data_IF_673524891857
#
_entry.id   IF_673524891857
#
_cell.length_a   1.000
_cell.length_b   1.000
_cell.length_c   1.000
_cell.angle_alpha   90.00
_cell.angle_beta   90.00
_cell.angle_gamma   90.00
#
_symmetry.space_group_name_H-M   'P 1'
#
loop_
_entity.id
_entity.type
_entity.pdbx_description
1 polymer ?
#
# COMPACT_ATOMS: atom_id res chain seq x y z
N UNK A 1 1.34 10.69 16.67
CA UNK A 1 3.04 10.97 15.72
C UNK A 1 3.66 11.81 16.31
N UNK A 2 5.53 11.56 15.89
CA UNK A 2 6.37 12.45 16.34
C UNK A 2 6.12 13.82 14.89
N UNK A 3 6.49 14.88 15.69
CA UNK A 3 6.81 16.18 14.47
C UNK A 3 7.76 15.38 13.58
N UNK A 4 9.07 14.78 14.08
CA UNK A 4 9.95 14.47 12.49
C UNK A 4 9.56 13.51 11.72
N UNK A 5 8.59 12.24 12.16
CA UNK A 5 8.73 11.40 11.63
C UNK A 5 7.08 11.97 10.49
N UNK A 6 6.08 12.96 11.11
CA UNK A 6 5.34 13.47 9.96
C UNK A 6 6.27 14.26 8.94
N UNK A 7 7.03 15.07 9.51
CA UNK A 7 8.40 16.12 8.77
C UNK A 7 8.62 15.09 7.14
N UNK A 8 9.32 14.11 7.35
CA UNK A 8 9.60 12.66 6.87
C UNK A 8 8.80 12.20 5.70
N UNK A 9 7.47 12.42 6.43
CA UNK A 9 6.56 11.32 5.57
C UNK A 9 5.99 12.64 4.60
N UNK A 10 5.87 14.17 4.86
CA UNK A 10 4.83 14.51 4.23
C UNK A 10 5.01 14.77 2.94
N UNK A 11 6.45 14.58 2.09
CA UNK A 11 6.70 14.31 0.46
C UNK A 11 5.09 13.33 -0.16
N UNK A 12 5.46 11.93 0.61
CA UNK A 12 5.22 11.44 0.37
C UNK A 12 3.21 11.53 0.71
N UNK A 13 3.03 12.46 1.96
CA UNK A 13 1.57 12.35 1.54
C UNK A 13 0.79 13.23 0.53
N UNK A 14 1.89 14.38 0.33
CA UNK A 14 1.37 14.71 -0.41
C UNK A 14 1.63 14.28 -2.26
N UNK A 15 2.46 13.12 -2.33
CA UNK A 15 2.35 12.67 -3.76
C UNK A 15 0.93 11.34 -3.60
N UNK A 16 0.47 11.53 -2.67
CA UNK A 16 -0.61 10.34 -2.35
C UNK A 16 -0.02 8.64 -2.13
N UNK A 17 0.91 8.70 -1.52
CA UNK A 17 2.08 7.22 -1.92
C UNK A 17 1.88 6.60 -0.52
N UNK A 18 1.00 7.14 0.41
CA UNK A 18 0.81 6.13 1.83
C UNK A 18 -0.63 5.92 1.81
N UNK A 19 -0.50 4.74 2.90
CA UNK A 19 -1.67 3.94 3.13
C UNK A 19 -2.84 4.95 4.40
N UNK A 20 -3.90 4.43 3.71
CA UNK A 20 -5.13 5.21 4.17
C UNK A 20 -4.87 5.29 6.16
N UNK A 21 -4.14 4.38 7.00
CA UNK A 21 -3.97 4.18 7.95
C UNK A 21 -2.84 5.85 8.22
N UNK A 22 -2.22 5.89 7.39
CA UNK A 22 -0.69 6.69 7.87
C UNK A 22 -1.40 7.77 7.42
N UNK A 23 -2.47 7.98 5.92
CA UNK A 23 -2.76 9.00 6.28
C UNK A 23 -3.71 9.82 7.26
N UNK A 24 -4.54 9.01 7.54
CA UNK A 24 -5.43 9.32 8.79
C UNK A 24 -4.35 9.98 9.96
N UNK A 25 -3.76 9.51 10.47
CA UNK A 25 -2.34 9.60 11.46
C UNK A 25 -1.96 11.06 10.99
N UNK A 26 -1.52 11.14 9.83
CA UNK A 26 -0.95 12.27 8.94
C UNK A 26 -2.16 13.78 9.61
N UNK A 27 -2.86 13.77 9.12
CA UNK A 27 -3.76 14.28 8.82
C UNK A 27 -4.43 15.02 10.29
N UNK A 28 -4.83 13.93 11.29
CA UNK A 28 -4.66 13.99 12.86
C UNK A 28 -3.89 15.34 13.38
N UNK A 29 -2.40 14.77 13.05
CA UNK A 29 -1.72 15.49 13.61
C UNK A 29 -1.48 16.75 13.00
N UNK A 30 -1.43 16.99 11.67
CA UNK A 30 -1.70 18.24 11.17
C UNK A 30 -2.74 18.98 11.61
N UNK A 31 -4.32 18.69 12.06
CA UNK A 31 -4.82 19.26 12.71
C UNK A 31 -4.62 19.84 14.10
N UNK A 32 -3.58 18.87 14.71
CA UNK A 32 -3.27 19.73 16.51
C UNK A 32 -1.45 20.71 16.06
N UNK A 33 -1.17 20.54 14.98
CA UNK A 33 0.50 20.81 15.07
C UNK A 33 0.60 21.89 14.18
N UNK A 34 0.55 23.08 14.51
CA UNK A 34 0.80 24.18 13.82
C UNK A 34 1.95 24.47 13.05
N UNK A 35 2.87 24.01 13.84
CA UNK A 35 4.33 23.57 12.91
C UNK A 35 4.41 23.07 11.84
N UNK A 36 3.97 21.57 12.28
CA UNK A 36 3.46 20.45 10.56
C UNK A 36 2.62 21.47 9.89
N UNK A 37 1.65 22.00 10.08
CA UNK A 37 0.64 22.20 9.18
C UNK A 37 1.36 23.29 8.29
N UNK A 38 2.19 24.43 8.99
CA UNK A 38 3.01 25.33 8.29
C UNK A 38 3.79 25.10 7.26
N UNK A 39 4.90 23.87 7.50
CA UNK A 39 5.50 22.65 7.11
C UNK A 39 4.95 22.54 5.44
N UNK A 40 3.76 21.68 5.81
CA UNK A 40 3.26 21.18 4.56
C UNK A 40 2.47 22.35 3.45
N UNK A 41 2.01 23.36 4.22
CA UNK A 41 1.82 24.36 3.37
C UNK A 41 3.15 24.92 2.59
N UNK A 42 3.95 25.48 2.94
CA UNK A 42 5.07 25.75 2.38
C UNK A 42 5.38 24.29 1.19
N UNK A 43 5.46 23.66 1.27
CA UNK A 43 5.80 22.28 0.20
C UNK A 43 4.48 22.88 -0.52
N UNK A 44 3.47 22.51 -0.78
CA UNK A 44 2.05 22.50 -1.67
C UNK A 44 2.33 24.19 -2.24
N UNK A 45 2.73 24.94 -1.88
CA UNK A 45 3.12 26.37 -2.13
C UNK A 45 4.35 26.34 -3.40
N UNK A 46 5.03 25.60 -2.97
CA UNK A 46 6.39 25.39 -3.73
C UNK A 46 5.96 24.61 -5.09
N UNK A 47 5.36 23.54 -4.62
CA UNK A 47 4.43 22.83 -5.66
C UNK A 47 3.72 23.31 -7.07
N UNK A 48 2.58 24.18 -6.05
CA UNK A 48 1.72 25.51 -6.92
C UNK A 48 2.70 25.87 -8.19
N UNK A 49 3.77 26.40 -7.42
CA UNK A 49 4.71 27.48 -8.04
C UNK A 49 5.10 26.52 -9.37
N UNK A 50 5.43 25.50 -9.09
CA UNK A 50 6.30 24.42 -10.50
C UNK A 50 5.46 24.45 -11.90
N UNK A 51 3.59 24.48 -11.59
CA UNK A 51 2.50 23.69 -11.85
C UNK A 51 2.21 25.58 -12.89
N UNK A 52 3.03 26.35 -12.19
CA UNK A 52 2.27 27.77 -13.03
C UNK A 52 3.54 28.10 -14.12
N UNK A 53 4.56 27.10 -14.22
CA UNK A 53 5.62 27.27 -15.48
C UNK A 53 5.00 26.65 -16.97
N UNK A 54 3.67 25.82 -16.89
CA UNK A 54 2.97 25.59 -18.22
C UNK A 54 3.50 24.18 -18.63
N UNK A 55 2.45 23.91 -19.38
CA UNK A 55 2.97 22.25 -19.69
C UNK A 55 3.66 22.33 -21.20
N UNK A 56 4.64 21.72 -21.19
CA UNK A 56 5.57 21.42 -22.18
C UNK A 56 4.72 20.44 -23.04
N UNK A 57 4.52 20.54 -24.18
CA UNK A 57 3.66 19.52 -25.12
C UNK A 57 5.31 18.94 -26.02
N UNK A 58 4.97 17.28 -25.50
CA UNK A 58 6.02 16.28 -26.58
C UNK A 58 6.01 16.84 -28.05
N UNK A 59 7.05 16.09 -28.62
CA UNK A 59 6.88 15.88 -29.79
C UNK A 59 5.90 15.36 -30.59
N UNK A 60 5.33 15.47 -31.66
CA UNK A 60 4.76 15.13 -32.80
C UNK A 60 4.53 13.43 -32.50
N UNK A 61 5.51 13.01 -32.73
CA UNK A 61 6.23 10.93 -32.51
C UNK A 61 6.38 10.67 -31.44
N UNK A 62 6.36 11.77 -30.35
CA UNK A 62 6.95 10.71 -28.94
C UNK A 62 6.14 9.40 -28.58
N UNK A 63 4.86 9.36 -29.04
CA UNK A 63 4.61 7.81 -28.52
C UNK A 63 4.82 7.11 -29.21
N UNK A 64 4.64 7.37 -30.45
CA UNK A 64 4.94 6.19 -31.37
C UNK A 64 6.81 5.87 -30.51
N UNK A 65 7.44 6.89 -30.73
CA UNK A 65 9.01 6.65 -30.57
C UNK A 65 9.19 5.51 -29.08
N UNK A 66 8.26 6.04 -28.14
CA UNK A 66 8.23 5.57 -26.66
C UNK A 66 7.76 4.04 -27.04
N UNK A 67 6.89 3.90 -27.75
CA UNK A 67 5.84 2.45 -28.17
C UNK A 67 7.05 1.82 -28.46
N UNK A 68 7.93 2.10 -30.02
CA UNK A 68 8.59 1.54 -30.23
C UNK A 68 10.00 1.11 -29.12
N UNK A 69 10.62 1.34 -28.35
CA UNK A 69 11.27 1.16 -27.67
C UNK A 69 10.64 0.31 -26.23
N UNK A 70 9.31 0.30 -25.80
CA UNK A 70 8.87 -0.80 -24.72
C UNK A 70 8.36 -2.06 -25.69
N UNK A 71 8.44 -2.40 -26.47
CA UNK A 71 7.92 -3.20 -27.19
C UNK A 71 9.12 -3.81 -28.42
N UNK A 72 9.90 -3.26 -28.59
CA UNK A 72 11.39 -3.20 -29.12
C UNK A 72 11.47 -4.73 -28.60
N UNK A 73 11.92 -6.03 -29.31
CA UNK A 73 12.29 -7.64 -28.34
C UNK A 73 13.60 -7.39 -27.88
N UNK A 74 13.77 -7.82 -26.60
CA UNK A 74 15.22 -7.41 -25.58
C UNK A 74 15.99 -8.15 -26.64
N UNK A 75 17.04 -7.45 -27.60
CA UNK A 75 18.39 -8.09 -27.97
C UNK A 75 19.68 -7.42 -27.55
N UNK A 76 19.44 -6.84 -26.54
CA UNK A 76 20.24 -5.96 -26.07
C UNK A 76 19.97 -5.79 -24.40
N UNK A 77 19.19 -5.54 -23.68
CA UNK A 77 18.78 -5.25 -22.19
C UNK A 77 19.82 -5.53 -21.27
N UNK A 78 20.62 -7.22 -21.16
CA UNK A 78 21.31 -7.60 -20.48
C UNK A 78 22.60 -7.16 -20.52
N UNK A 79 23.21 -6.71 -21.00
CA UNK A 79 24.79 -6.01 -20.95
C UNK A 79 25.25 -4.88 -19.84
N UNK A 80 23.99 -4.10 -19.42
CA UNK A 80 24.55 -3.38 -18.44
C UNK A 80 24.19 -3.00 -17.25
N UNK A 81 23.83 -4.03 -16.52
CA UNK A 81 23.19 -4.66 -15.17
C UNK A 81 24.02 -5.51 -14.06
N UNK A 82 25.29 -5.68 -14.75
CA UNK A 82 26.40 -6.57 -14.46
C UNK A 82 26.47 -5.84 -12.67
N UNK A 83 26.21 -5.33 -11.57
CA UNK A 83 26.73 -5.35 -10.58
C UNK A 83 27.26 -6.52 -10.05
N UNK A 84 28.18 -6.43 -9.46
CA UNK A 84 29.21 -7.53 -8.96
C UNK A 84 28.62 -8.44 -8.08
N UNK A 85 27.82 -7.72 -7.00
CA UNK A 85 27.51 -6.92 -5.69
C UNK A 85 25.29 -7.82 -5.43
N UNK A 86 24.98 -7.62 -6.81
CA UNK A 86 23.76 -8.24 -6.77
C UNK A 86 23.36 -9.91 -6.19
N UNK A 87 24.06 -10.50 -5.41
CA UNK A 87 23.48 -11.76 -5.03
C UNK A 87 22.09 -12.00 -6.17
N UNK A 88 22.13 -13.26 -6.84
CA UNK A 88 20.88 -13.64 -7.18
C UNK A 88 19.53 -13.95 -6.08
N UNK A 89 18.52 -13.90 -6.21
CA UNK A 89 17.38 -13.94 -5.22
C UNK A 89 17.08 -15.33 -5.29
N UNK A 90 17.17 -16.10 -3.94
CA UNK A 90 17.27 -17.36 -3.51
C UNK A 90 16.59 -18.25 -4.70
N UNK A 91 16.72 -19.17 -5.00
CA UNK A 91 16.20 -19.95 -6.27
C UNK A 91 14.97 -20.53 -5.33
N UNK A 92 13.44 -20.03 -5.89
CA UNK A 92 12.12 -20.11 -5.28
C UNK A 92 12.34 -22.06 -5.39
N UNK A 93 12.18 -22.15 -4.17
CA UNK A 93 12.11 -23.64 -4.18
C UNK A 93 10.77 -24.11 -4.20
N UNK A 94 10.64 -24.65 -5.21
CA UNK A 94 8.86 -25.38 -5.51
C UNK A 94 8.62 -25.94 -4.48
N UNK A 95 7.78 -25.79 -3.40
CA UNK A 95 6.76 -26.66 -2.50
C UNK A 95 5.45 -25.40 -2.15
N UNK A 96 5.16 -25.14 -2.97
CA UNK A 96 3.36 -24.94 -2.82
C UNK A 96 2.53 -26.22 -2.46
N UNK A 97 2.95 -26.40 -0.93
CA UNK A 97 2.40 -27.51 -0.42
C UNK A 97 0.96 -27.20 0.25
N UNK A 98 -0.04 -27.87 -0.02
CA UNK A 98 -1.52 -27.52 0.17
C UNK A 98 -1.82 -27.54 1.29
N UNK A 99 -1.66 -26.87 2.59
CA UNK A 99 -1.82 -27.08 3.76
C UNK A 99 -3.32 -27.46 4.25
N UNK A 100 -3.45 -28.87 3.88
CA UNK A 100 -4.25 -29.74 4.67
C UNK A 100 -4.41 -30.14 6.19
N UNK A 101 -4.37 -29.61 6.88
CA UNK A 101 -5.06 -29.34 8.27
C UNK A 101 -6.08 -29.79 8.25
N UNK A 102 -6.79 -30.94 8.29
CA UNK A 102 -7.87 -31.04 9.30
C UNK A 102 -7.34 -32.89 9.33
N UNK A 103 -6.93 -32.85 10.36
CA UNK A 103 -7.03 -34.25 11.15
C UNK A 103 -8.35 -33.86 12.52
N UNK A 104 -9.40 -34.95 12.14
CA UNK A 104 -10.12 -35.32 12.94
C UNK A 104 -9.48 -36.66 14.06
N UNK A 105 -9.60 -36.97 15.16
CA UNK A 105 -9.95 -37.87 15.87
C UNK A 105 -9.52 -37.43 17.70
N UNK A 106 -10.16 -37.47 18.15
CA UNK A 106 -10.55 -37.70 19.32
C UNK A 106 -11.85 -37.52 19.87
N UNK A 107 -12.32 -38.97 19.52
CA UNK A 107 -14.38 -38.61 20.19
C UNK A 107 -14.30 -39.26 21.65
N UNK A 108 -14.25 -38.41 22.88
CA UNK A 108 -14.79 -38.79 24.12
C UNK A 108 -15.57 -37.59 25.21
N UNK A 109 -16.50 -37.95 25.12
CA UNK A 109 -17.53 -37.45 26.09
C UNK A 109 -18.51 -36.01 25.80
N UNK A 110 -19.56 -35.94 26.19
CA UNK A 110 -20.89 -35.58 26.52
C UNK A 110 -21.28 -35.01 24.72
N UNK A 111 -22.29 -35.51 23.92
CA UNK A 111 -23.42 -35.88 24.48
C UNK A 111 -24.20 -34.80 24.98
N UNK A 112 -25.58 -34.10 25.16
CA UNK A 112 -26.11 -33.12 25.01
C UNK A 112 -26.32 -31.66 25.81
N UNK A 113 -26.59 -31.07 25.07
CA UNK A 113 -28.05 -30.30 24.91
C UNK A 113 -28.46 -29.62 23.50
N UNK A 114 -29.38 -30.24 23.03
CA UNK A 114 -30.43 -29.09 21.88
C UNK A 114 -31.40 -29.20 21.99
N UNK A 115 -31.91 -27.83 22.27
CA UNK A 115 -33.49 -27.76 22.23
C UNK A 115 -33.81 -26.84 23.80
N UNK A 116 -33.78 -24.99 23.36
CA UNK A 116 -34.93 -24.58 24.04
C UNK A 116 -34.86 -23.27 23.53
N UNK A 117 -35.46 -23.57 22.33
CA UNK A 117 -35.66 -21.89 22.14
C UNK A 117 -37.39 -22.43 21.52
N UNK A 118 -38.33 -22.17 22.30
CA UNK A 118 -39.71 -21.52 21.93
C UNK A 118 -40.42 -21.82 23.28
N UNK A 119 -40.99 -20.77 23.95
CA UNK A 119 -42.62 -20.53 24.75
C UNK A 119 -42.22 -20.80 25.93
N UNK A 120 -41.76 -19.40 26.61
CA UNK A 120 -42.52 -18.89 27.48
C UNK A 120 -42.61 -17.05 27.71
N UNK A 121 -42.97 -16.57 28.11
CA UNK A 121 -44.71 -16.24 28.30
C UNK A 121 -45.14 -14.68 28.33
N UNK A 122 -46.00 -14.37 28.07
CA UNK A 122 -47.16 -13.50 28.60
C UNK A 122 -47.04 -13.06 29.87
N UNK A 123 -47.65 -11.84 29.90
CA UNK A 123 -48.03 -11.33 30.93
C UNK A 123 -46.93 -11.12 32.50
N UNK A 124 -46.81 -9.70 33.33
CA UNK A 124 -47.36 -8.36 33.55
C UNK A 124 -45.89 -7.94 34.10
N UNK A 125 -45.76 -6.28 34.35
CA UNK A 125 -47.04 -5.13 34.55
C UNK A 125 -46.71 -3.87 33.49
#
# INVERSE_FOLDING_TARGET
MKCNNVREELVAYIDGELSSMEVQTIEAHLADCKECAAEHDKLTTTIESTHKVGDIQPAQNWWETLQERLYAPDSDLVSAVADPNVQAPPAANEDLQPNNQTQAADTSKMLCEKRRFDRAQTTNC
#
